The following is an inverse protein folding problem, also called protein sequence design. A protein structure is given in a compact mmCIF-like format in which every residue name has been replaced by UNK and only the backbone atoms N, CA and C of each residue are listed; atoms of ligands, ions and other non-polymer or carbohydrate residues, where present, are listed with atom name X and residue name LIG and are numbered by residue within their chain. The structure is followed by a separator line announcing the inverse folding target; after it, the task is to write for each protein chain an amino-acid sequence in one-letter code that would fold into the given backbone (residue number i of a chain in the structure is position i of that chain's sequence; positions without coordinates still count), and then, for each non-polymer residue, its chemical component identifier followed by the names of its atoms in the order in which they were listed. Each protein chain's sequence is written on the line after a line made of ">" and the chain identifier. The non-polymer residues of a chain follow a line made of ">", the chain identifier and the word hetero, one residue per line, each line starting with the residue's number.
data_IF_759725018212
#
_entry.id   IF_759725018212
#
_cell.length_a   1.000
_cell.length_b   1.000
_cell.length_c   1.000
_cell.angle_alpha   90.00
_cell.angle_beta   90.00
_cell.angle_gamma   90.00
#
_symmetry.space_group_name_H-M   'P 1'
#
loop_
_entity.id
_entity.type
_entity.pdbx_description
1 polymer ?
#
# COMPACT_ATOMS: atom_id res chain seq x y z
N UNK A 1 25.59 -14.97 -9.36
CA UNK A 1 25.46 -14.24 -8.42
C UNK A 1 24.48 -14.03 -7.76
N UNK A 2 24.34 -14.13 -6.35
CA UNK A 2 23.07 -14.13 -5.84
C UNK A 2 22.36 -12.78 -6.06
N UNK A 3 21.17 -12.34 -6.18
CA UNK A 3 20.44 -10.87 -6.33
C UNK A 3 20.03 -10.71 -4.81
N UNK A 4 21.00 -9.52 -4.52
CA UNK A 4 20.06 -9.81 -2.86
C UNK A 4 18.61 -8.98 -3.14
N UNK A 5 17.69 -9.44 -2.82
CA UNK A 5 16.21 -8.83 -2.68
C UNK A 5 16.36 -7.36 -2.29
N UNK A 6 16.26 -6.03 -2.19
CA UNK A 6 16.48 -4.96 -1.26
C UNK A 6 15.03 -5.01 -1.00
N UNK A 7 15.60 -4.83 1.05
CA UNK A 7 14.17 -4.70 1.15
C UNK A 7 14.33 -3.17 2.08
N UNK A 8 12.82 -2.78 2.18
CA UNK A 8 12.53 -1.67 2.77
C UNK A 8 11.17 -1.34 3.55
N UNK A 9 11.54 -1.07 4.55
CA UNK A 9 10.84 -0.64 5.98
C UNK A 9 9.94 0.52 5.83
N UNK A 10 8.96 0.18 6.02
CA UNK A 10 7.96 2.33 5.78
C UNK A 10 8.05 2.42 7.61
N UNK A 11 8.72 3.94 7.94
CA UNK A 11 8.55 3.93 9.21
C UNK A 11 7.37 4.59 9.70
N UNK A 12 6.23 4.89 9.10
CA UNK A 12 5.34 5.21 9.16
C UNK A 12 4.03 4.39 9.11
N UNK A 13 3.84 3.32 8.41
CA UNK A 13 3.22 2.20 8.48
C UNK A 13 3.83 0.95 8.52
N UNK A 14 4.72 1.06 8.68
CA UNK A 14 5.58 -0.99 9.14
C UNK A 14 5.70 -1.66 8.33
N UNK A 15 5.08 -1.53 6.81
CA UNK A 15 4.72 -2.42 5.92
C UNK A 15 6.21 -2.41 5.33
N UNK A 16 6.37 -3.58 4.80
CA UNK A 16 7.55 -4.19 3.91
C UNK A 16 7.44 -4.11 2.57
N UNK A 17 8.43 -3.67 1.85
CA UNK A 17 8.34 -4.01 0.44
C UNK A 17 9.83 -4.92 -0.08
N UNK A 18 9.39 -5.53 -0.46
CA UNK A 18 10.60 -6.63 -1.20
C UNK A 18 10.65 -6.42 -2.07
N UNK A 19 12.07 -5.63 -2.97
CA UNK A 19 12.04 -5.00 -4.28
C UNK A 19 12.76 -6.83 -5.28
N UNK A 20 12.05 -7.35 -6.05
CA UNK A 20 12.59 -8.06 -6.74
C UNK A 20 12.88 -8.00 -7.90
N UNK A 21 14.32 -7.82 -8.33
CA UNK A 21 14.62 -8.17 -9.99
C UNK A 21 14.21 -8.48 -10.80
N UNK A 22 13.35 -8.49 -11.71
CA UNK A 22 13.08 -9.06 -12.75
C UNK A 22 11.87 -9.58 -12.47
N UNK A 23 11.20 -9.42 -10.92
CA UNK A 23 9.96 -9.57 -11.05
C UNK A 23 9.28 -8.57 -10.33
N UNK A 24 7.81 -8.78 -9.98
CA UNK A 24 7.27 -8.24 -9.29
C UNK A 24 7.45 -8.04 -7.50
N UNK A 25 7.24 -6.74 -6.97
CA UNK A 25 7.62 -6.26 -6.33
C UNK A 25 6.60 -7.19 -4.60
N UNK A 26 6.86 -7.97 -3.60
CA UNK A 26 5.87 -7.99 -2.93
C UNK A 26 6.32 -7.21 -1.70
N UNK A 27 4.51 -6.73 -1.11
CA UNK A 27 4.55 -6.17 0.07
C UNK A 27 4.16 -6.86 0.84
N UNK A 28 4.38 -7.14 2.14
CA UNK A 28 4.26 -7.70 3.56
C UNK A 28 3.47 -6.99 4.72
N UNK A 29 2.38 -6.81 4.62
CA UNK A 29 1.74 -6.42 5.65
C UNK A 29 1.60 -6.90 7.26
N UNK A 30 1.45 -6.24 8.49
CA UNK A 30 1.40 -6.74 9.75
C UNK A 30 0.57 -7.84 10.25
N UNK A 31 -0.56 -7.63 9.54
CA UNK A 31 -1.68 -8.78 9.10
C UNK A 31 -2.12 -9.10 7.96
N UNK A 32 -2.43 -10.85 7.84
CA UNK A 32 -3.47 -11.38 6.35
C UNK A 32 -2.12 -11.41 4.96
N UNK A 33 -2.62 -11.79 4.01
CA UNK A 33 -1.88 -12.16 2.71
C UNK A 33 -0.72 -10.85 2.67
N UNK A 34 0.25 -11.62 2.12
CA UNK A 34 0.68 -10.61 1.45
C UNK A 34 0.31 -9.53 -0.37
N UNK A 35 0.76 -8.77 -0.39
CA UNK A 35 -0.21 -8.00 -1.57
C UNK A 35 0.94 -7.14 -2.66
N UNK A 36 0.06 -6.50 -2.98
CA UNK A 36 0.77 -5.10 -4.27
C UNK A 36 1.12 -3.87 -3.60
N UNK A 37 2.06 -3.23 -4.31
CA UNK A 37 2.25 -1.79 -4.06
C UNK A 37 1.04 -1.03 -4.52
N UNK A 38 0.42 -1.09 -5.44
CA UNK A 38 -1.09 -0.37 -5.71
C UNK A 38 -1.98 -1.15 -3.82
N UNK A 39 -2.07 -2.32 -3.52
CA UNK A 39 -2.68 -2.78 -2.41
C UNK A 39 -2.51 -1.80 -1.51
N UNK A 40 -1.31 -1.52 -1.08
CA UNK A 40 -0.45 -1.25 -0.03
C UNK A 40 -1.08 1.01 -0.23
N UNK A 41 -1.10 1.17 -1.67
CA UNK A 41 -1.60 2.56 -1.16
C UNK A 41 -2.76 3.00 -1.44
N UNK A 42 -3.66 2.02 -2.05
CA UNK A 42 -5.26 2.19 -1.80
C UNK A 42 -5.73 1.97 -0.26
N UNK A 43 -5.32 1.19 0.70
CA UNK A 43 -5.40 0.72 2.19
C UNK A 43 -4.97 1.68 2.87
N UNK A 44 -3.14 2.50 2.33
CA UNK A 44 -2.85 2.99 3.81
C UNK A 44 -2.02 3.99 2.83
N UNK A 45 -0.97 4.25 2.47
CA UNK A 45 -0.31 5.66 1.95
C UNK A 45 -1.19 6.81 1.46
N UNK A 46 -2.68 6.51 1.20
CA UNK A 46 -3.28 7.32 0.23
C UNK A 46 -4.18 7.95 1.24
N UNK A 47 -4.54 7.47 2.73
CA UNK A 47 -5.21 8.16 3.59
C UNK A 47 -4.42 8.58 4.40
N UNK A 48 -2.63 9.20 4.45
CA UNK A 48 -2.20 9.85 5.20
C UNK A 48 -2.21 11.15 4.64
N UNK A 49 -3.08 12.30 5.24
CA UNK A 49 -3.59 12.80 5.25
C UNK A 49 -2.64 14.20 5.61
N UNK A 50 -1.93 14.27 6.33
CA UNK A 50 -0.48 14.92 6.94
C UNK A 50 0.41 15.27 5.93
N UNK A 51 1.12 16.30 5.57
CA UNK A 51 1.31 16.54 4.55
C UNK A 51 3.72 15.23 4.51
N UNK A 52 3.95 16.47 5.93
CA UNK A 52 4.42 15.88 6.53
C UNK A 52 5.07 14.90 7.37
N UNK A 53 4.23 14.08 7.61
CA UNK A 53 3.93 12.23 7.70
C UNK A 53 3.93 11.51 6.35
N UNK A 54 3.29 12.32 5.30
CA UNK A 54 2.93 11.51 4.05
C UNK A 54 4.06 11.40 3.11
N UNK A 55 5.36 12.16 3.44
CA UNK A 55 6.71 12.10 2.87
C UNK A 55 7.43 10.77 3.67
N UNK A 56 7.14 10.49 4.37
CA UNK A 56 7.23 9.39 5.32
C UNK A 56 7.45 7.90 4.90
N UNK A 57 6.15 7.76 3.99
CA UNK A 57 5.65 6.54 3.47
C UNK A 57 6.72 6.18 2.06
N UNK A 58 7.05 4.88 2.34
CA UNK A 58 8.32 4.74 1.28
C UNK A 58 7.76 4.34 -0.51
N UNK A 59 6.04 4.14 -0.37
CA UNK A 59 5.20 3.86 -1.55
C UNK A 59 4.38 5.13 -2.53
N UNK A 60 5.21 6.13 -2.25
CA UNK A 60 4.87 7.43 -2.87
C UNK A 60 4.70 7.55 -4.39
N UNK A 61 5.49 6.76 -5.21
CA UNK A 61 6.27 7.04 -6.63
C UNK A 61 4.66 6.14 -7.10
N UNK A 62 4.24 7.31 -8.29
CA UNK A 62 2.94 6.92 -9.15
C UNK A 62 3.46 5.38 -9.79
N UNK A 63 4.69 5.74 -10.31
CA UNK A 63 5.03 4.67 -11.53
C UNK A 63 5.29 3.43 -10.91
N UNK A 64 6.15 3.33 -10.17
CA UNK A 64 6.52 1.70 -9.25
C UNK A 64 5.53 1.60 -8.80
N UNK A 65 3.95 2.03 -8.50
CA UNK A 65 3.21 1.05 -7.51
C UNK A 65 2.33 0.59 -8.61
N UNK A 66 1.75 1.01 -10.26
CA UNK A 66 0.91 0.24 -10.88
C UNK A 66 0.04 0.81 -10.70
N UNK A 67 -0.89 0.38 -11.31
CA UNK A 67 -2.62 0.61 -11.26
C UNK A 67 -3.16 -0.59 -9.79
N UNK A 68 -4.66 0.39 -9.37
CA UNK A 68 -4.91 -0.07 -8.61
C UNK A 68 -6.28 -1.67 -9.19
N UNK A 69 -6.21 -2.77 -8.41
CA UNK A 69 -6.64 -4.20 -9.16
C UNK A 69 -7.91 -4.25 -8.74
N UNK A 70 -8.59 -5.34 -9.09
CA UNK A 70 -9.49 -5.53 -8.07
C UNK A 70 -9.15 -6.54 -6.29
N UNK A 71 -10.05 -5.51 -5.49
CA UNK A 71 -9.83 -6.32 -4.04
C UNK A 71 -8.57 -5.60 -3.63
N UNK A 72 -7.87 -4.68 -4.21
CA UNK A 72 -6.70 -3.52 -3.88
C UNK A 72 -7.68 -2.71 -2.65
N UNK A 73 -8.67 -1.89 -3.22
CA UNK A 73 -9.09 -0.84 -2.23
C UNK A 73 -10.02 -1.53 -1.57
N UNK A 74 -10.79 -1.31 -0.47
CA UNK A 74 -12.16 -1.53 0.24
C UNK A 74 -12.83 -1.27 -0.23
N UNK A 75 -14.25 -2.20 -0.43
CA UNK A 75 -15.68 -1.98 -0.99
C UNK A 75 -16.31 -0.79 -0.12
N UNK A 76 -17.11 -0.32 -1.31
CA UNK A 76 -17.50 1.25 -0.73
C UNK A 76 -18.58 0.99 0.61
N UNK A 77 -18.63 1.74 1.66
CA UNK A 77 -19.17 1.80 2.97
C UNK A 77 -20.64 1.47 2.44
N UNK A 78 -21.24 0.81 2.81
CA UNK A 78 -23.00 0.34 2.46
C UNK A 78 -23.34 1.61 2.96
N UNK A 79 -24.91 2.04 1.79
CA UNK A 79 -25.26 3.36 2.24
C UNK A 79 -26.26 2.92 3.83
N UNK A 80 -25.97 4.00 4.88
CA UNK A 80 -26.98 4.03 6.44
C UNK A 80 -28.26 5.42 5.45
N UNK A 81 -29.06 4.74 5.47
CA UNK A 81 -30.28 5.39 5.57
C UNK A 81 -30.35 5.94 7.47
N UNK A 82 -29.97 7.35 7.43
CA UNK A 82 -30.11 8.25 8.55
C UNK A 82 -31.33 8.71 9.23
N UNK A 83 -32.61 8.25 8.02
CA UNK A 83 -33.70 8.48 8.24
C UNK A 83 -34.61 10.18 8.72
N UNK A 84 -33.99 11.34 7.89
CA UNK A 84 -34.89 12.32 8.05
C UNK A 84 -35.94 12.50 9.02
N UNK A 85 -35.69 12.53 10.81
CA UNK A 85 -36.83 13.47 11.42
C UNK A 85 -36.80 14.66 11.19
#
# INVERSE_FOLDING_TARGET
>A
MSESSASQRCELCQVVIEDRPGLADVVTFSNGPQGSRSKLWSRVCQYVTDPERRRLCINQDSDGRGGEQPGDAFPDAPAIDLGNT
#
